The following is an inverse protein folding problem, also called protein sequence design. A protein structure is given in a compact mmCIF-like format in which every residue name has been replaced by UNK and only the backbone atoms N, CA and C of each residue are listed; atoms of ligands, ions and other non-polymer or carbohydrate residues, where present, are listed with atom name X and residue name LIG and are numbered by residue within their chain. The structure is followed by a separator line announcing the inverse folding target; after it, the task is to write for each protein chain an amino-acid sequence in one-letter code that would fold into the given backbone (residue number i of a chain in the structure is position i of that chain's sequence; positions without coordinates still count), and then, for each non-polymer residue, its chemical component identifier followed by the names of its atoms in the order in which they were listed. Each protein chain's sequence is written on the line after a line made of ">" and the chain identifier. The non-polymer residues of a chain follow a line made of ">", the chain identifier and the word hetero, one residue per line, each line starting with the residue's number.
data_IF_157230016697
#
_entry.id   IF_157230016697
#
_cell.length_a   1.000
_cell.length_b   1.000
_cell.length_c   1.000
_cell.angle_alpha   90.00
_cell.angle_beta   90.00
_cell.angle_gamma   90.00
#
_symmetry.space_group_name_H-M   'P 1'
#
loop_
_entity.id
_entity.type
_entity.pdbx_description
1 polymer ?
#
# COMPACT_ATOMS: atom_id res chain seq x y z
N UNK A 1 9.10 6.55 -10.15
CA UNK A 1 7.68 5.34 -9.35
C UNK A 1 7.37 4.70 -8.34
N UNK A 2 6.10 5.48 -7.93
CA UNK A 2 6.65 5.61 -5.95
C UNK A 2 6.49 4.35 -5.57
N UNK A 3 7.84 3.82 -5.24
CA UNK A 3 8.19 2.78 -3.81
C UNK A 3 7.16 2.98 -2.65
N UNK A 4 6.40 2.40 -2.79
CA UNK A 4 5.44 1.24 -2.31
C UNK A 4 4.61 1.73 -1.00
N UNK A 5 4.28 2.67 -1.21
CA UNK A 5 3.26 3.28 0.43
C UNK A 5 1.90 3.93 -0.60
N UNK A 6 0.84 3.64 -0.22
CA UNK A 6 -0.54 4.10 -0.94
C UNK A 6 -1.52 4.60 0.53
N UNK A 7 -1.88 5.57 1.09
CA UNK A 7 -3.09 6.09 2.00
C UNK A 7 -4.04 6.16 1.22
N UNK A 8 -5.27 5.52 1.54
CA UNK A 8 -6.71 5.43 1.16
C UNK A 8 -7.72 5.44 2.09
N UNK A 9 -8.81 6.69 2.05
CA UNK A 9 -9.55 6.98 2.79
C UNK A 9 -11.25 6.66 1.86
N UNK A 10 -11.89 6.26 2.56
CA UNK A 10 -13.45 6.04 2.16
C UNK A 10 -13.76 5.09 2.39
N UNK A 11 -15.11 4.41 2.32
CA UNK A 11 -15.97 3.33 2.32
C UNK A 11 -15.57 2.43 1.86
N UNK A 12 -16.15 1.06 2.50
CA UNK A 12 -16.01 -0.06 1.80
C UNK A 12 -14.25 -0.68 1.51
N UNK A 13 -13.53 -0.43 2.19
CA UNK A 13 -12.23 -0.27 2.27
C UNK A 13 -11.73 -1.92 3.39
N UNK A 14 -11.55 -2.72 2.80
CA UNK A 14 -11.04 -3.78 3.98
C UNK A 14 -9.25 -3.41 4.34
N UNK A 15 -9.30 -3.56 5.82
CA UNK A 15 -7.75 -3.48 6.22
C UNK A 15 -7.06 -4.82 5.69
N UNK A 16 -7.88 -6.23 5.43
CA UNK A 16 -6.98 -7.05 4.93
C UNK A 16 -6.68 -7.57 3.55
N UNK A 17 -5.48 -6.91 3.77
CA UNK A 17 -4.43 -6.96 2.52
C UNK A 17 -4.54 -7.55 1.44
N UNK A 18 -4.89 -9.33 2.19
CA UNK A 18 -4.98 -10.42 1.43
C UNK A 18 -6.18 -10.26 -0.02
N UNK A 19 -6.92 -9.35 0.35
CA UNK A 19 -7.77 -9.03 -0.79
C UNK A 19 -7.36 -8.50 -1.84
N UNK A 20 -6.08 -8.31 -1.59
CA UNK A 20 -5.56 -7.14 -2.79
C UNK A 20 -4.36 -7.42 -3.30
N UNK A 21 -4.29 -8.37 -4.37
CA UNK A 21 -3.02 -8.91 -5.28
C UNK A 21 -1.76 -7.89 -5.43
N UNK A 22 -1.95 -6.75 -5.07
CA UNK A 22 -0.96 -5.83 -5.47
C UNK A 22 -0.32 -5.34 -4.10
N UNK A 23 -0.90 -6.00 -2.57
CA UNK A 23 -0.66 -5.31 -1.29
C UNK A 23 0.31 -6.21 -1.02
N UNK A 24 0.82 -6.26 -0.38
CA UNK A 24 1.96 -6.85 0.58
C UNK A 24 1.79 -6.70 1.85
N UNK A 25 0.98 -5.62 2.65
CA UNK A 25 0.66 -5.54 4.07
C UNK A 25 -0.75 -3.87 3.95
N UNK A 26 -1.23 -4.09 4.84
CA UNK A 26 -2.38 -3.10 5.25
C UNK A 26 -2.55 -3.26 6.20
N UNK A 27 -2.32 -1.33 7.19
CA UNK A 27 -2.64 -1.34 8.21
C UNK A 27 -3.74 0.24 8.35
N UNK A 28 -4.41 -0.13 9.20
CA UNK A 28 -5.38 1.08 10.09
C UNK A 28 -4.40 2.31 10.19
N UNK A 29 -4.81 3.00 9.75
CA UNK A 29 -4.19 4.82 10.02
C UNK A 29 -4.86 5.93 10.33
N UNK A 30 -5.25 6.61 11.46
CA UNK A 30 -6.13 7.97 11.82
C UNK A 30 -7.69 8.00 10.39
N UNK A 31 -7.95 7.02 10.48
CA UNK A 31 -9.48 6.61 9.51
C UNK A 31 -8.90 6.71 8.33
N UNK A 32 -7.93 5.81 7.93
CA UNK A 32 -7.36 5.95 6.49
C UNK A 32 -6.94 4.56 6.55
N UNK A 33 -6.59 3.68 5.37
CA UNK A 33 -5.77 2.86 5.17
C UNK A 33 -4.45 2.71 4.29
N UNK A 34 -3.84 2.42 5.60
CA UNK A 34 -2.11 2.51 4.46
C UNK A 34 -1.98 1.05 4.24
N UNK A 35 -1.68 1.01 2.76
CA UNK A 35 -1.39 0.14 1.72
C UNK A 35 0.15 0.04 1.39
N UNK A 36 1.09 -1.38 1.70
CA UNK A 36 2.42 -1.50 1.46
C UNK A 36 2.03 -2.42 0.11
N UNK A 37 2.74 -1.67 -1.07
CA UNK A 37 2.98 -2.80 -2.32
C UNK A 37 3.42 -3.15 -2.63
N UNK A 38 3.78 -4.13 -3.15
CA UNK A 38 3.93 -5.41 -3.86
C UNK A 38 5.06 -5.26 -4.54
N UNK A 39 6.14 -5.81 -4.36
CA UNK A 39 7.32 -6.06 -5.97
C UNK A 39 6.58 -5.86 -7.07
N UNK A 40 7.36 -4.79 -7.80
CA UNK A 40 6.50 -5.42 -9.26
C UNK A 40 4.94 -4.28 -9.02
N UNK A 41 4.83 -4.34 -8.31
CA UNK A 41 2.74 -3.88 -8.03
C UNK A 41 3.11 -1.85 -8.05
N UNK A 42 1.55 -1.66 -9.08
CA UNK A 42 1.55 -0.14 -8.93
C UNK A 42 0.22 0.38 -8.33
N UNK A 43 0.43 1.64 -7.45
CA UNK A 43 -0.86 2.24 -6.96
C UNK A 43 -2.10 2.02 -7.97
N UNK A 44 -1.73 2.36 -9.45
CA UNK A 44 -3.12 2.01 -10.73
C UNK A 44 -3.82 0.52 -10.01
N UNK A 45 -2.81 -0.26 -9.90
CA UNK A 45 -3.36 -1.61 -9.88
C UNK A 45 -3.82 -1.78 -8.48
N UNK A 46 -3.87 -1.74 -7.42
CA UNK A 46 -4.53 -1.02 -6.36
C UNK A 46 -5.61 -0.19 -6.26
N UNK A 47 -5.46 0.91 -6.95
CA UNK A 47 -6.65 1.81 -7.65
C UNK A 47 -7.79 0.97 -8.12
N UNK A 48 -7.71 0.18 -9.16
CA UNK A 48 -8.46 -0.71 -9.39
C UNK A 48 -8.79 -2.07 -8.62
N UNK A 49 -8.19 -2.40 -8.15
CA UNK A 49 -8.47 -3.87 -6.70
C UNK A 49 -9.98 -3.20 -6.42
N UNK A 50 -9.35 -2.07 -5.60
CA UNK A 50 -10.61 -1.08 -4.69
C UNK A 50 -11.74 -1.06 -5.44
N UNK A 51 -11.44 -1.04 -6.64
CA UNK A 51 -13.14 -0.20 -7.61
C UNK A 51 -13.44 -1.63 -7.45
N UNK A 52 -12.79 -2.70 -7.43
CA UNK A 52 -13.70 -3.96 -8.06
C UNK A 52 -14.42 -4.52 -7.11
N UNK A 53 -13.48 -4.43 -5.81
CA UNK A 53 -14.28 -4.51 -4.78
C UNK A 53 -15.53 -4.07 -4.01
N UNK A 54 -15.61 -2.51 -4.93
CA UNK A 54 -16.71 -2.25 -4.40
C UNK A 54 -16.10 -0.49 -3.52
N UNK A 55 -15.25 -0.12 -3.26
CA UNK A 55 -15.18 0.37 -2.10
C UNK A 55 -15.13 1.79 -3.00
N UNK A 56 -15.70 2.88 -2.09
CA UNK A 56 -16.11 4.24 -2.38
C UNK A 56 -14.90 5.05 -1.96
N UNK A 57 -13.57 5.18 -2.67
CA UNK A 57 -12.72 6.38 -2.41
C UNK A 57 -12.97 8.12 -2.51
N UNK A 58 -12.33 7.95 -1.22
CA UNK A 58 -12.66 9.85 -0.80
C UNK A 58 -10.81 10.66 -1.14
N UNK A 59 -10.15 10.05 -0.69
CA UNK A 59 -8.91 10.29 -0.89
C UNK A 59 -8.19 9.25 -0.87
N UNK A 60 -6.96 9.18 -2.18
CA UNK A 60 -5.70 8.68 -2.47
C UNK A 60 -4.74 9.08 -3.04
N UNK A 61 -3.54 8.23 -1.85
CA UNK A 61 -2.25 9.05 -2.33
C UNK A 61 -1.15 8.05 -2.36
N UNK A 62 -0.36 8.52 -2.99
CA UNK A 62 0.76 8.13 -3.37
C UNK A 62 1.74 8.65 -1.86
N UNK A 63 2.67 7.94 -1.26
CA UNK A 63 3.16 7.95 -0.27
C UNK A 63 4.53 7.23 -0.35
N UNK A 64 5.71 8.15 0.13
CA UNK A 64 6.95 6.96 0.59
C UNK A 64 6.96 6.11 1.49
N UNK A 65 7.31 4.69 1.75
CA UNK A 65 7.24 4.23 3.03
C UNK A 65 7.82 4.74 4.09
N UNK A 66 7.36 4.95 5.33
CA UNK A 66 8.10 5.10 6.34
C UNK A 66 9.65 4.49 6.96
N UNK A 67 10.35 4.96 7.67
CA UNK A 67 11.50 4.38 7.65
C UNK A 67 11.67 3.00 8.35
N UNK A 68 10.44 2.75 9.33
CA UNK A 68 9.98 1.90 10.09
C UNK A 68 9.43 0.32 8.79
N UNK A 69 8.83 0.77 7.84
CA UNK A 69 8.70 -0.03 6.97
C UNK A 69 9.59 -0.26 5.57
N UNK A 70 10.36 0.65 5.46
CA UNK A 70 11.70 0.30 4.85
C UNK A 70 12.71 -0.53 5.59
N UNK A 71 12.77 -0.60 6.94
CA UNK A 71 13.89 -1.37 7.92
C UNK A 71 13.24 -2.87 7.80
N UNK A 72 11.57 -2.86 8.10
CA UNK A 72 10.97 -4.13 7.82
C UNK A 72 11.11 -5.02 6.58
N UNK A 73 10.94 -4.19 5.60
CA UNK A 73 11.08 -4.93 4.33
C UNK A 73 12.82 -5.22 3.97
N UNK A 74 13.77 -4.20 4.34
CA UNK A 74 15.53 -4.73 4.35
C UNK A 74 15.90 -5.69 5.14
N UNK A 75 15.14 -6.22 6.60
CA UNK A 75 15.32 -7.43 7.28
C UNK A 75 14.50 -8.94 6.54
N UNK A 76 13.30 -8.41 6.15
CA UNK A 76 12.78 -9.05 5.03
C UNK A 76 13.60 -9.96 3.88
N UNK A 77 14.88 -9.59 3.43
CA UNK A 77 15.33 -9.48 1.80
C UNK A 77 14.46 -8.79 0.83
N UNK A 78 13.60 -7.86 1.20
CA UNK A 78 13.46 -7.06 0.14
C UNK A 78 14.53 -6.14 -0.58
N UNK A 79 14.64 -6.47 -2.30
CA UNK A 79 15.52 -5.60 -2.68
C UNK A 79 15.16 -4.17 -2.94
N UNK A 80 14.14 -3.52 -2.87
CA UNK A 80 13.81 -1.91 -2.56
C UNK A 80 14.42 -1.56 -1.61
N UNK A 81 14.63 -1.87 -0.54
CA UNK A 81 14.98 -1.62 0.71
C UNK A 81 16.58 -0.94 0.20
N UNK A 82 17.31 -1.32 -0.64
CA UNK A 82 18.66 -1.23 -1.02
C UNK A 82 18.80 -0.27 -1.68
N UNK A 83 17.72 0.88 -2.17
CA UNK A 83 17.86 1.78 -3.49
C UNK A 83 17.48 3.21 -2.54
N UNK A 84 17.58 3.23 -1.73
CA UNK A 84 17.05 4.50 -0.32
C UNK A 84 18.33 4.97 -0.13
N UNK A 85 19.47 4.61 -0.19
CA UNK A 85 20.57 4.66 -0.23
C UNK A 85 21.65 6.04 -1.01
#
# INVERSE_FOLDING_TARGET
>A
FSDGAVEVRGAGISVDGARYPSVSEATQVDGSVRFLLREGASAQQLFRELADEGAAVDRFEVSTPTLNEIFIRTVAGDRRAEAVR
#
